data_IF_530134396941
#
_entry.id   IF_530134396941
#
_cell.length_a   1.000
_cell.length_b   1.000
_cell.length_c   1.000
_cell.angle_alpha   90.00
_cell.angle_beta   90.00
_cell.angle_gamma   90.00
#
_symmetry.space_group_name_H-M   'P 1'
#
loop_
_entity.id
_entity.type
_entity.pdbx_description
1 polymer ?
#
# COMPACT_ATOMS: atom_id res chain seq x y z
N UNK A 1 -14.25 17.25 -2.73
CA UNK A 1 -13.39 16.19 -2.44
C UNK A 1 -13.79 15.50 -1.66
N UNK A 2 -13.91 14.56 -1.97
CA UNK A 2 -14.45 13.13 -1.47
C UNK A 2 -13.79 12.61 0.12
N UNK A 3 -14.38 13.23 0.98
CA UNK A 3 -13.33 12.36 2.68
C UNK A 3 -13.17 11.27 3.09
N UNK A 4 -12.17 11.15 3.24
CA UNK A 4 -11.95 9.75 2.98
C UNK A 4 -12.22 9.41 4.97
N UNK A 5 -13.00 8.04 4.81
CA UNK A 5 -13.37 7.51 6.00
C UNK A 5 -12.41 6.55 6.53
N UNK A 6 -11.70 6.50 7.76
CA UNK A 6 -11.18 5.85 8.06
C UNK A 6 -12.12 4.77 9.76
N UNK A 7 -12.38 3.45 9.25
CA UNK A 7 -12.66 2.65 9.93
C UNK A 7 -11.39 1.62 10.89
N UNK A 8 -12.19 1.85 12.18
CA UNK A 8 -11.12 1.26 13.20
C UNK A 8 -11.95 -0.37 13.70
N UNK A 9 -10.91 -1.14 13.36
CA UNK A 9 -11.60 -2.43 13.85
C UNK A 9 -11.39 -3.28 15.23
N UNK A 10 -11.64 -3.79 16.11
CA UNK A 10 -11.76 -4.30 17.20
C UNK A 10 -10.57 -5.66 17.31
N UNK A 11 -10.81 -6.44 16.00
CA UNK A 11 -9.46 -7.15 15.92
C UNK A 11 -9.49 -7.20 14.55
N UNK A 12 -7.50 -7.65 14.80
CA UNK A 12 -6.45 -7.57 13.31
C UNK A 12 -7.29 -8.45 12.30
N UNK A 13 -7.57 -9.77 12.80
CA UNK A 13 -8.17 -10.77 11.56
C UNK A 13 -9.47 -10.14 11.14
N UNK A 14 -10.04 -9.43 11.57
CA UNK A 14 -11.59 -8.72 10.63
C UNK A 14 -10.95 -7.99 10.02
N UNK A 15 -9.78 -6.57 10.13
CA UNK A 15 -9.35 -5.48 10.00
C UNK A 15 -8.75 -6.16 8.24
N UNK A 16 -7.85 -7.42 8.48
CA UNK A 16 -7.66 -8.25 7.63
C UNK A 16 -8.56 -9.15 6.38
N UNK A 17 -9.57 -9.76 6.85
CA UNK A 17 -10.48 -9.54 6.54
C UNK A 17 -11.18 -9.54 5.26
N UNK A 18 -11.78 -8.11 6.23
CA UNK A 18 -11.86 -6.71 4.73
C UNK A 18 -11.07 -6.10 4.16
N UNK A 19 -9.91 -5.97 5.03
CA UNK A 19 -8.69 -5.20 3.32
C UNK A 19 -8.40 -6.14 2.31
N UNK A 20 -8.29 -7.70 2.61
CA UNK A 20 -8.18 -8.40 1.41
C UNK A 20 -9.19 -7.99 0.22
N UNK A 21 -10.41 -8.16 0.75
CA UNK A 21 -11.28 -8.24 0.03
C UNK A 21 -11.92 -6.74 -0.99
N UNK A 22 -10.53 -6.01 -1.09
CA UNK A 22 -11.30 -4.89 -1.63
C UNK A 22 -10.90 -5.01 -2.97
N UNK A 23 -10.44 -5.91 -3.82
CA UNK A 23 -10.37 -6.34 -5.32
C UNK A 23 -11.70 -6.98 -5.73
N UNK A 24 -12.95 -7.28 -4.85
CA UNK A 24 -14.23 -7.47 -4.87
C UNK A 24 -14.95 -6.28 -5.11
N UNK A 25 -14.27 -4.91 -4.93
CA UNK A 25 -14.84 -3.18 -4.95
C UNK A 25 -14.02 -2.88 -6.76
N UNK A 26 -13.95 -4.10 -7.53
CA UNK A 26 -13.70 -3.97 -9.22
C UNK A 26 -15.00 -3.23 -9.65
N UNK A 27 -14.27 -2.22 -10.77
CA UNK A 27 -15.63 -1.43 -11.24
C UNK A 27 -15.84 -0.26 -10.02
N UNK A 28 -15.80 0.00 -8.97
CA UNK A 28 -15.86 1.14 -8.48
C UNK A 28 -14.53 2.14 -8.24
N UNK A 29 -14.84 3.42 -7.92
CA UNK A 29 -13.67 4.38 -7.99
C UNK A 29 -12.90 4.48 -6.12
N UNK A 30 -13.61 3.20 -5.20
CA UNK A 30 -13.08 3.23 -4.26
C UNK A 30 -11.73 2.40 -3.60
N UNK A 31 -11.04 2.62 -3.53
CA UNK A 31 -9.68 1.83 -2.58
C UNK A 31 -9.68 1.94 -1.28
N UNK A 32 -9.21 0.73 -0.88
CA UNK A 32 -8.98 0.37 0.60
C UNK A 32 -7.09 0.47 0.79
N UNK A 33 -7.29 1.27 1.95
CA UNK A 33 -5.76 1.32 2.02
C UNK A 33 -5.20 0.89 3.99
N UNK A 34 -4.14 0.63 4.03
CA UNK A 34 -4.11 0.79 5.99
C UNK A 34 -3.65 2.24 5.85
N UNK A 35 -4.16 2.87 7.60
CA UNK A 35 -3.47 4.09 7.53
C UNK A 35 -2.72 3.92 8.03
N UNK A 36 -1.07 4.55 7.89
CA UNK A 36 -0.29 4.60 8.63
C UNK A 36 -0.16 6.40 9.19
N UNK A 37 1.11 5.88 9.94
CA UNK A 37 1.65 7.74 10.21
C UNK A 37 2.39 8.02 9.44
N UNK A 38 1.95 9.70 9.54
CA UNK A 38 2.24 10.94 8.34
C UNK A 38 3.96 10.40 8.11
N UNK A 39 5.04 10.08 8.83
CA UNK A 39 6.04 9.69 8.73
C UNK A 39 6.63 8.42 7.54
N UNK A 40 5.59 7.41 7.92
CA UNK A 40 5.91 6.36 7.04
C UNK A 40 4.94 6.46 5.90
N UNK A 41 3.61 7.32 5.44
CA UNK A 41 3.36 7.96 4.36
C UNK A 41 4.54 8.60 3.65
N UNK A 42 5.35 9.42 4.00
CA UNK A 42 6.35 10.45 3.34
C UNK A 42 7.26 9.23 2.88
N UNK A 43 7.99 8.33 3.81
CA UNK A 43 8.82 7.84 3.20
C UNK A 43 8.23 6.43 2.22
N UNK A 44 7.59 6.58 2.01
CA UNK A 44 6.65 5.48 0.81
C UNK A 44 6.35 6.18 -0.22
N UNK A 45 6.03 7.77 0.00
CA UNK A 45 5.91 8.70 -1.78
C UNK A 45 7.44 8.81 -1.99
N UNK A 46 8.39 8.53 -1.07
CA UNK A 46 10.06 8.97 -1.67
C UNK A 46 10.23 7.76 -2.50
N UNK A 47 9.69 6.43 -2.38
CA UNK A 47 10.02 5.21 -2.65
C UNK A 47 9.05 5.10 -4.36
N UNK A 48 7.70 6.23 -4.37
CA UNK A 48 7.12 5.89 -6.22
C UNK A 48 8.15 5.77 -6.58
N UNK A 49 8.84 6.61 -7.05
CA UNK A 49 9.91 6.82 -8.93
C UNK A 49 10.78 5.20 -8.56
N UNK A 50 11.34 4.93 -7.62
CA UNK A 50 12.11 3.36 -7.67
C UNK A 50 11.16 2.62 -7.90
N UNK A 51 9.56 2.44 -7.41
CA UNK A 51 8.58 1.62 -7.78
C UNK A 51 8.57 1.72 -9.01
N UNK A 52 8.20 2.86 -9.60
CA UNK A 52 7.96 2.91 -11.07
C UNK A 52 8.93 2.55 -12.13
N UNK A 53 10.25 2.41 -11.79
CA UNK A 53 11.05 2.09 -12.29
C UNK A 53 11.14 0.64 -12.36
N UNK A 54 10.98 0.17 -11.36
CA UNK A 54 11.06 -1.33 -10.89
C UNK A 54 9.79 -2.10 -12.05
N UNK A 55 8.96 -1.34 -12.01
CA UNK A 55 7.56 -1.84 -12.92
C UNK A 55 7.85 -1.80 -14.12
N UNK A 56 8.30 -0.73 -14.69
CA UNK A 56 8.93 -0.49 -16.09
C UNK A 56 10.21 -1.55 -16.60
N UNK A 57 10.45 -1.86 -15.62
CA UNK A 57 12.13 -2.99 -16.33
C UNK A 57 10.90 -4.51 -16.03
N UNK A 58 10.05 -4.62 -15.51
CA UNK A 58 9.34 -5.98 -15.18
C UNK A 58 9.55 -6.84 -14.08
N UNK A 59 10.33 -5.93 -12.97
CA UNK A 59 10.82 -6.56 -11.79
C UNK A 59 9.67 -7.29 -10.58
N UNK A 60 9.67 -8.24 -10.32
CA UNK A 60 8.92 -8.48 -9.12
C UNK A 60 8.72 -7.01 -7.64
N UNK A 61 8.20 -6.47 -7.12
CA UNK A 61 8.09 -5.35 -6.54
C UNK A 61 7.08 -5.35 -5.56
N UNK A 62 7.69 -5.21 -4.33
CA UNK A 62 6.04 -4.86 -3.07
C UNK A 62 7.07 -4.58 -2.18
N UNK A 63 5.53 -3.09 -1.63
CA UNK A 63 6.16 -2.65 -0.29
C UNK A 63 5.51 -3.11 1.09
N UNK A 64 6.17 -3.45 2.18
CA UNK A 64 5.43 -3.25 3.25
C UNK A 64 6.07 -2.64 4.17
N UNK A 65 5.22 -2.12 4.96
CA UNK A 65 5.35 -1.05 5.52
C UNK A 65 5.87 0.22 4.95
N UNK A 66 7.16 0.51 5.16
CA UNK A 66 8.08 1.37 4.77
C UNK A 66 8.99 1.10 3.62
N UNK A 67 9.49 -0.17 3.54
CA UNK A 67 10.57 -0.57 2.43
C UNK A 67 9.98 -0.72 1.52
N UNK A 68 10.86 -1.14 0.22
CA UNK A 68 10.70 -1.51 -0.92
C UNK A 68 11.15 -2.81 -1.17
N UNK A 69 10.68 -3.66 -2.12
CA UNK A 69 11.93 -4.95 -1.91
C UNK A 69 11.54 -5.19 -3.62
N UNK A 70 12.63 -5.50 -3.86
CA UNK A 70 12.82 -5.39 -5.84
C UNK A 70 13.09 -6.59 -5.82
N UNK A 71 12.91 -7.90 -6.04
CA UNK A 71 13.46 -9.08 -6.66
C UNK A 71 14.14 -9.46 -5.40
N UNK A 72 13.38 -9.55 -4.21
CA UNK A 72 13.20 -9.86 -2.82
C UNK A 72 14.38 -8.99 -1.81
N UNK A 73 14.72 -8.17 -2.53
CA UNK A 73 15.77 -7.44 -1.94
C UNK A 73 15.47 -5.86 -1.55
N UNK A 74 15.70 -5.35 -0.38
CA UNK A 74 15.09 -4.11 -0.15
C UNK A 74 15.85 -3.47 -0.41
N UNK A 75 15.57 -1.77 -1.22
CA UNK A 75 15.95 -1.17 -1.90
C UNK A 75 15.56 0.15 -0.75
N UNK A 76 16.96 0.59 -0.66
CA UNK A 76 17.53 1.89 0.32
C UNK A 76 16.32 3.25 -0.62
N UNK A 77 16.34 3.79 0.57
CA UNK A 77 15.48 5.69 -0.28
C UNK A 77 16.83 6.21 -1.09
#
# INVERSE_FOLDING_TARGET
>A
MTRSIVAKFAFFKDREAVRRQWKQLNGTNFNVFEQFPSEVVAKRRRLVPKMKEARGQGKRYWVIYDTLYVDGRPVKE
#
